data_IF_755439395551
#
_entry.id   IF_755439395551
#
_cell.length_a   1.000
_cell.length_b   1.000
_cell.length_c   1.000
_cell.angle_alpha   90.00
_cell.angle_beta   90.00
_cell.angle_gamma   90.00
#
_symmetry.space_group_name_H-M   'P 1'
#
loop_
_entity.id
_entity.type
_entity.pdbx_description
1 polymer ?
#
# COMPACT_ATOMS: atom_id res chain seq x y z
N UNK A 1 11.35 26.72 -28.30
CA UNK A 1 10.22 26.33 -27.17
C UNK A 1 9.57 27.30 -27.23
N UNK A 2 8.47 27.39 -27.04
CA UNK A 2 7.46 28.76 -26.52
C UNK A 2 6.91 28.16 -24.65
N UNK A 3 7.40 29.15 -23.98
CA UNK A 3 7.10 29.04 -22.94
C UNK A 3 5.76 28.86 -22.91
N UNK A 4 4.82 27.65 -21.66
CA UNK A 4 3.91 27.88 -21.21
C UNK A 4 3.14 29.46 -21.33
N UNK A 5 2.30 30.15 -21.31
CA UNK A 5 1.70 31.31 -20.89
C UNK A 5 1.37 31.18 -19.51
N UNK A 6 2.25 32.12 -18.79
CA UNK A 6 1.99 32.11 -17.17
C UNK A 6 0.46 32.50 -17.45
N UNK A 7 -0.55 32.10 -16.63
CA UNK A 7 -1.71 32.03 -16.56
C UNK A 7 -1.46 33.66 -15.27
N UNK A 8 -1.36 35.10 -15.64
CA UNK A 8 -1.75 36.02 -15.22
C UNK A 8 -3.42 36.28 -14.59
N UNK A 9 -3.57 36.59 -13.09
CA UNK A 9 -4.73 36.69 -12.59
C UNK A 9 -5.17 37.96 -12.92
N UNK A 10 -6.84 38.14 -13.43
CA UNK A 10 -7.33 38.76 -13.78
C UNK A 10 -6.99 40.09 -13.17
N UNK A 11 -6.93 40.35 -11.90
CA UNK A 11 -7.06 41.55 -11.17
C UNK A 11 -5.08 42.22 -11.11
N UNK A 12 -4.49 41.62 -12.42
CA UNK A 12 -3.50 41.91 -12.38
C UNK A 12 -3.49 42.53 -14.04
N UNK A 13 -4.77 41.99 -14.80
CA UNK A 13 -5.03 42.09 -16.01
C UNK A 13 -4.79 43.80 -17.05
N UNK A 14 -4.64 44.67 -16.15
CA UNK A 14 -5.02 45.61 -16.47
C UNK A 14 -3.64 46.68 -16.20
N UNK A 15 -2.36 45.55 -16.21
CA UNK A 15 -1.11 45.66 -15.59
C UNK A 15 -0.35 45.47 -17.37
N UNK A 16 0.50 46.06 -18.01
CA UNK A 16 1.63 45.63 -18.67
C UNK A 16 2.53 44.77 -18.48
N UNK A 17 3.18 44.12 -19.25
CA UNK A 17 4.15 42.70 -18.97
C UNK A 17 5.54 43.32 -18.03
N UNK A 18 5.72 44.31 -18.45
CA UNK A 18 6.57 44.96 -17.91
C UNK A 18 6.42 45.89 -17.02
N UNK A 19 5.17 46.21 -16.50
CA UNK A 19 4.45 46.86 -14.70
C UNK A 19 4.04 45.14 -13.75
N UNK A 20 4.15 44.53 -14.17
CA UNK A 20 3.97 42.86 -13.57
C UNK A 20 5.26 42.62 -13.04
N UNK A 21 6.62 42.56 -14.32
CA UNK A 21 7.65 41.90 -14.04
C UNK A 21 8.64 43.17 -13.03
N UNK A 22 8.39 44.15 -13.04
CA UNK A 22 8.78 45.48 -12.10
C UNK A 22 8.02 45.39 -11.25
N UNK A 23 6.87 45.39 -10.47
CA UNK A 23 6.15 44.73 -9.83
C UNK A 23 6.60 43.40 -8.63
N UNK A 24 6.74 42.57 -9.62
CA UNK A 24 7.48 41.30 -8.90
C UNK A 24 8.91 41.38 -8.29
N UNK A 25 9.53 42.20 -8.95
CA UNK A 25 11.07 42.71 -8.59
C UNK A 25 11.05 43.52 -7.35
N UNK A 26 10.59 44.37 -7.22
CA UNK A 26 9.95 45.05 -6.24
C UNK A 26 9.83 44.36 -4.45
N UNK A 27 8.53 43.82 -4.89
CA UNK A 27 8.20 42.90 -4.34
C UNK A 27 8.72 42.03 -3.61
N UNK A 28 9.89 41.30 -4.71
CA UNK A 28 10.75 40.25 -3.80
C UNK A 28 12.15 40.84 -3.02
N UNK A 29 12.11 42.15 -3.65
CA UNK A 29 13.26 43.71 -2.77
C UNK A 29 12.66 43.32 -1.44
N UNK A 30 11.35 43.16 -1.32
CA UNK A 30 10.68 43.27 0.20
C UNK A 30 10.10 44.72 0.59
N UNK A 31 9.80 45.28 -0.68
CA UNK A 31 8.82 46.46 0.02
C UNK A 31 7.40 46.16 -0.05
N UNK A 32 6.94 47.04 1.19
CA UNK A 32 5.53 47.16 1.32
C UNK A 32 4.64 46.67 0.68
N UNK A 33 3.90 45.76 1.14
CA UNK A 33 2.94 45.54 0.03
C UNK A 33 1.67 46.17 -0.32
N UNK A 34 1.24 47.18 1.01
CA UNK A 34 0.84 48.57 0.66
C UNK A 34 0.84 49.95 -0.19
N UNK A 35 2.21 49.63 -0.37
CA UNK A 35 3.06 50.80 -0.99
C UNK A 35 2.61 50.32 -2.61
N UNK A 36 3.01 48.81 -2.93
CA UNK A 36 2.67 48.21 -4.09
C UNK A 36 1.43 48.00 -4.51
N UNK A 37 0.30 47.43 -3.97
CA UNK A 37 -1.13 47.36 -4.05
C UNK A 37 -1.46 49.26 -4.67
N UNK A 38 -1.26 50.01 -3.80
CA UNK A 38 -1.66 51.71 -4.27
C UNK A 38 -1.15 52.06 -5.82
N UNK A 39 0.40 51.91 -5.78
CA UNK A 39 1.17 52.35 -7.19
C UNK A 39 0.61 51.66 -7.97
N UNK A 40 0.45 50.27 -8.07
CA UNK A 40 0.05 49.35 -9.46
C UNK A 40 -1.70 49.64 -9.35
N UNK A 41 -2.17 50.11 -8.40
CA UNK A 41 -3.79 49.95 -8.84
C UNK A 41 -4.17 48.84 -8.56
N UNK A 42 -3.45 47.89 -7.77
CA UNK A 42 -4.43 46.61 -7.71
C UNK A 42 -5.49 46.37 -6.38
N UNK A 43 -6.46 45.85 -6.90
CA UNK A 43 -7.52 45.57 -6.30
C UNK A 43 -7.21 43.89 -5.42
N UNK A 44 -6.70 44.42 -4.21
CA UNK A 44 -6.80 43.53 -3.45
C UNK A 44 -6.11 43.82 -1.79
N UNK A 45 -6.30 43.25 -1.11
CA UNK A 45 -5.68 43.76 0.59
C UNK A 45 -4.26 43.55 0.39
N UNK A 46 -3.65 43.67 1.75
CA UNK A 46 -2.27 43.58 1.85
C UNK A 46 -1.25 42.24 1.61
N UNK A 47 -2.82 41.23 2.37
CA UNK A 47 -2.14 39.71 2.63
C UNK A 47 -2.20 39.09 1.09
N UNK A 48 -3.05 39.48 -0.02
CA UNK A 48 -3.77 39.26 -1.18
C UNK A 48 -2.62 39.18 -2.30
N UNK A 49 -1.70 40.07 -2.33
CA UNK A 49 -0.88 40.39 -3.06
C UNK A 49 0.26 39.15 -3.51
N UNK A 50 0.50 38.78 -2.37
CA UNK A 50 1.16 37.43 -3.48
C UNK A 50 0.77 36.43 -4.03
N UNK A 51 -0.56 36.14 -3.16
CA UNK A 51 -1.32 34.72 -4.46
C UNK A 51 -1.88 35.81 -5.81
N UNK A 52 -1.43 36.50 -6.04
CA UNK A 52 -1.97 37.09 -7.55
C UNK A 52 -0.20 37.24 -8.52
N UNK A 53 0.66 37.79 -8.01
CA UNK A 53 2.05 37.27 -8.76
C UNK A 53 2.12 36.27 -9.24
N UNK A 54 2.02 36.09 -10.55
CA UNK A 54 2.50 35.03 -11.27
C UNK A 54 3.77 34.45 -10.72
N UNK A 55 3.52 32.82 -10.42
CA UNK A 55 4.68 31.95 -10.33
C UNK A 55 6.56 32.43 -10.42
N UNK A 56 7.04 31.71 -10.20
CA UNK A 56 8.69 31.91 -10.64
C UNK A 56 8.65 30.53 -12.05
N UNK A 57 8.94 29.94 -12.68
CA UNK A 57 9.69 29.30 -13.55
C UNK A 57 11.35 28.79 -13.18
N UNK A 58 11.29 27.63 -12.85
CA UNK A 58 12.60 27.02 -12.42
C UNK A 58 13.57 26.34 -13.39
N UNK A 59 14.19 26.25 -13.40
CA UNK A 59 15.27 25.45 -14.53
C UNK A 59 14.76 23.94 -14.78
N UNK A 60 14.44 23.15 -13.80
CA UNK A 60 14.04 22.24 -13.33
C UNK A 60 12.94 21.35 -14.12
N UNK A 61 12.68 20.50 -14.50
CA UNK A 61 11.94 19.73 -15.37
C UNK A 61 10.93 19.01 -14.71
N UNK A 62 9.39 18.91 -14.98
CA UNK A 62 8.56 17.66 -14.18
C UNK A 62 9.24 16.51 -14.74
N UNK A 63 9.92 15.18 -14.23
CA UNK A 63 9.72 14.11 -14.12
C UNK A 63 9.07 13.41 -14.95
N UNK A 64 7.11 13.76 -15.21
CA UNK A 64 6.50 13.37 -15.87
C UNK A 64 6.11 14.02 -16.73
N UNK A 65 5.97 15.29 -16.85
CA UNK A 65 4.99 15.89 -17.88
C UNK A 65 6.15 17.44 -18.81
N UNK A 66 7.78 16.53 -18.51
CA UNK A 66 9.08 17.27 -18.84
C UNK A 66 8.73 18.89 -19.34
N UNK A 67 7.70 19.23 -18.29
CA UNK A 67 7.44 20.81 -18.15
C UNK A 67 8.05 21.43 -17.31
N UNK A 68 8.65 22.80 -17.40
CA UNK A 68 9.23 23.57 -16.46
C UNK A 68 8.52 23.69 -14.54
N UNK A 69 9.06 23.58 -13.73
CA UNK A 69 8.27 23.42 -12.21
C UNK A 69 8.49 24.68 -12.04
N UNK A 70 7.28 24.88 -11.44
CA UNK A 70 7.09 26.59 -10.68
C UNK A 70 7.03 26.76 -9.30
N UNK A 71 7.42 27.72 -9.18
CA UNK A 71 8.01 28.06 -7.45
C UNK A 71 6.79 29.18 -7.28
N UNK A 72 6.35 29.15 -6.24
CA UNK A 72 5.17 30.50 -5.16
C UNK A 72 6.14 31.20 -5.42
N UNK A 73 5.81 32.38 -5.41
CA UNK A 73 6.67 33.73 -4.89
C UNK A 73 6.44 34.19 -3.49
N UNK A 74 7.85 34.42 -2.99
CA UNK A 74 7.86 34.54 -1.42
C UNK A 74 8.52 35.68 -0.85
N UNK A 75 8.55 36.48 -0.24
CA UNK A 75 9.63 37.79 0.12
C UNK A 75 10.69 36.75 0.87
N UNK A 76 10.13 35.91 1.59
CA UNK A 76 11.58 35.24 2.20
C UNK A 76 13.14 34.27 1.24
N UNK A 77 13.60 34.25 1.86
CA UNK A 77 14.54 33.39 1.00
C UNK A 77 14.43 31.80 1.80
N UNK A 78 13.53 31.64 2.83
CA UNK A 78 13.37 30.19 3.69
C UNK A 78 12.72 29.27 2.57
N UNK A 79 13.49 28.27 2.35
CA UNK A 79 13.40 26.84 1.91
C UNK A 79 12.40 25.84 1.50
N UNK A 80 11.00 27.04 1.73
CA UNK A 80 9.57 26.02 2.01
C UNK A 80 8.47 26.12 0.73
N UNK A 81 8.89 27.03 0.13
CA UNK A 81 8.40 26.82 -1.63
C UNK A 81 8.78 25.49 -2.66
N UNK A 82 8.15 24.73 -2.15
CA UNK A 82 8.14 23.47 -2.91
C UNK A 82 8.05 23.76 -4.88
N UNK A 83 8.76 23.37 -5.10
CA UNK A 83 8.50 23.81 -6.48
C UNK A 83 7.33 22.24 -7.03
N UNK A 84 6.68 23.04 -8.11
CA UNK A 84 4.92 22.31 -8.48
C UNK A 84 5.20 22.53 -9.91
N UNK A 85 4.71 21.32 -10.27
CA UNK A 85 4.46 21.07 -12.15
C UNK A 85 2.82 21.64 -12.11
N UNK A 86 2.75 22.42 -12.85
CA UNK A 86 1.52 23.35 -13.18
C UNK A 86 0.30 22.27 -14.27
N UNK A 87 0.93 21.65 -14.62
CA UNK A 87 0.20 20.72 -15.53
C UNK A 87 -0.28 19.26 -14.60
N UNK A 88 0.58 18.86 -13.84
CA UNK A 88 0.32 17.48 -13.15
C UNK A 88 -0.11 17.25 -11.43
N UNK A 89 0.54 18.53 -11.06
CA UNK A 89 0.70 19.04 -9.83
C UNK A 89 2.02 18.18 -9.00
N UNK A 90 2.70 17.78 -9.84
CA UNK A 90 4.31 16.91 -9.21
C UNK A 90 4.69 18.09 -8.33
N UNK A 91 5.09 17.63 -6.85
CA UNK A 91 6.31 18.21 -6.11
C UNK A 91 7.84 16.88 -6.30
N UNK A 92 8.89 17.72 -6.06
CA UNK A 92 9.62 17.00 -5.48
C UNK A 92 9.67 16.74 -4.41
N UNK A 93 8.76 16.44 -3.67
CA UNK A 93 9.13 15.18 -2.74
C UNK A 93 8.92 13.70 -2.68
N UNK A 94 9.18 13.08 -1.10
CA UNK A 94 9.06 11.39 -1.42
C UNK A 94 7.71 11.25 -1.32
N UNK A 95 7.04 12.61 -0.57
CA UNK A 95 5.46 12.21 -0.78
C UNK A 95 4.61 12.88 -1.10
N UNK A 96 5.02 13.03 -2.60
CA UNK A 96 4.13 13.48 -3.68
C UNK A 96 2.98 12.55 -4.11
N UNK A 97 2.29 13.28 -4.03
CA UNK A 97 0.37 12.33 -4.44
C UNK A 97 0.20 12.59 -5.55
N UNK A 98 0.79 12.89 -6.78
CA UNK A 98 -0.11 13.54 -8.19
C UNK A 98 -0.03 11.72 -8.63
N UNK A 99 -1.14 12.17 -9.69
CA UNK A 99 -2.24 10.76 -10.35
C UNK A 99 -0.71 10.07 -10.73
N UNK A 100 0.27 10.61 -11.22
CA UNK A 100 1.78 9.94 -12.14
C UNK A 100 2.48 8.83 -11.03
N UNK A 101 2.89 10.01 -9.92
CA UNK A 101 3.62 9.33 -8.67
C UNK A 101 2.35 8.24 -8.16
N UNK A 102 1.43 8.13 -8.02
CA UNK A 102 0.80 7.32 -7.70
C UNK A 102 0.63 5.97 -8.21
N UNK A 103 0.69 6.24 -9.66
CA UNK A 103 0.75 5.29 -10.29
C UNK A 103 2.17 4.33 -10.49
N UNK A 104 2.99 5.33 -10.46
CA UNK A 104 4.59 4.60 -10.45
C UNK A 104 4.58 3.55 -9.31
N UNK A 105 4.16 4.30 -8.35
CA UNK A 105 4.40 3.46 -6.84
C UNK A 105 3.60 2.37 -6.89
N UNK A 106 1.97 2.70 -7.40
CA UNK A 106 1.25 1.08 -7.42
C UNK A 106 1.86 0.40 -8.30
N UNK A 107 2.63 0.62 -9.41
CA UNK A 107 3.22 -0.12 -10.52
C UNK A 107 4.52 -1.24 -9.66
N UNK A 108 5.59 -0.18 -8.73
CA UNK A 108 6.26 -0.71 -8.09
C UNK A 108 6.14 -1.52 -7.19
N UNK A 109 4.85 -1.18 -6.25
CA UNK A 109 4.26 -2.16 -5.55
C UNK A 109 3.59 -3.25 -6.20
N UNK A 110 3.06 -3.59 -7.28
CA UNK A 110 2.60 -4.56 -7.56
C UNK A 110 3.83 -5.62 -8.38
N UNK A 111 4.85 -5.13 -8.61
CA UNK A 111 6.00 -5.72 -9.18
C UNK A 111 6.67 -6.42 -8.27
N UNK A 112 6.73 -5.32 -6.80
CA UNK A 112 7.37 -6.14 -5.62
C UNK A 112 6.85 -7.56 -5.17
N UNK A 113 4.89 -7.31 -4.73
CA UNK A 113 4.13 -8.50 -4.65
C UNK A 113 4.62 -9.05 -5.43
N UNK A 114 4.41 -9.09 -6.65
CA UNK A 114 4.94 -10.48 -7.79
C UNK A 114 5.91 -11.14 -7.36
N UNK A 115 7.27 -10.80 -7.39
CA UNK A 115 8.42 -10.88 -7.11
C UNK A 115 8.14 -11.77 -5.78
N UNK A 116 7.83 -11.03 -4.66
CA UNK A 116 7.70 -11.75 -3.08
C UNK A 116 6.98 -12.86 -3.28
N UNK A 117 5.81 -13.08 -4.05
CA UNK A 117 4.82 -14.14 -4.26
C UNK A 117 5.16 -15.08 -4.88
N UNK A 118 6.55 -14.68 -6.23
CA UNK A 118 7.34 -16.01 -6.23
C UNK A 118 8.63 -16.50 -5.79
N UNK A 119 8.62 -15.58 -4.34
CA UNK A 119 10.12 -16.35 -4.07
C UNK A 119 9.04 -17.57 -2.91
N UNK A 120 7.83 -16.50 -2.35
CA UNK A 120 7.09 -17.75 -1.30
C UNK A 120 5.93 -18.98 -1.60
N UNK A 121 6.55 -18.73 -3.32
CA UNK A 121 5.32 -20.13 -3.84
C UNK A 121 6.37 -20.94 -4.09
N UNK A 122 8.05 -20.68 -4.72
CA UNK A 122 8.82 -21.73 -4.54
C UNK A 122 9.12 -22.36 -3.17
N UNK A 123 9.35 -21.55 -2.24
CA UNK A 123 9.71 -22.10 -0.84
C UNK A 123 8.18 -22.94 -0.06
N UNK A 124 7.62 -22.48 0.03
CA UNK A 124 6.31 -22.71 0.37
C UNK A 124 5.06 -23.17 -0.07
N UNK A 125 5.36 -22.81 -1.73
CA UNK A 125 3.68 -23.43 -2.88
C UNK A 125 3.44 -24.53 -2.02
N UNK A 126 2.39 -25.08 -3.11
CA UNK A 126 1.44 -26.34 -2.77
C UNK A 126 2.19 -27.01 -3.00
N UNK A 127 2.35 -28.64 -2.73
CA UNK A 127 2.60 -29.55 -3.03
C UNK A 127 1.76 -30.02 -4.52
N UNK A 128 2.30 -30.80 -5.11
CA UNK A 128 1.53 -31.18 -6.72
C UNK A 128 0.16 -31.76 -6.57
N UNK A 129 0.39 -32.60 -5.23
CA UNK A 129 -1.16 -33.17 -4.85
C UNK A 129 -1.70 -33.08 -4.05
N UNK A 130 -3.00 -32.29 -4.02
CA UNK A 130 -4.09 -32.13 -2.54
C UNK A 130 -4.38 -33.04 -1.95
N UNK A 131 -4.36 -32.87 -0.41
CA UNK A 131 -4.65 -33.97 0.59
C UNK A 131 -5.84 -34.02 0.21
N UNK A 132 -6.86 -35.48 0.10
CA UNK A 132 -8.11 -36.03 0.64
C UNK A 132 -8.60 -35.73 2.18
N UNK A 133 -9.48 -35.48 2.48
CA UNK A 133 -9.96 -35.13 3.56
C UNK A 133 -9.95 -36.30 4.33
N UNK A 134 -10.74 -37.57 3.69
CA UNK A 134 -10.71 -38.74 4.19
C UNK A 134 -8.78 -39.66 4.35
N UNK A 135 -8.32 -39.07 4.01
CA UNK A 135 -6.87 -39.52 4.66
C UNK A 135 -5.95 -39.11 5.45
N UNK A 136 -6.63 -37.74 6.16
CA UNK A 136 -6.22 -37.32 7.46
C UNK A 136 -5.97 -37.72 8.53
N UNK A 137 -5.39 -38.03 9.09
CA UNK A 137 -5.09 -38.46 11.01
C UNK A 137 -5.64 -38.17 11.94
N UNK A 138 -6.38 -38.38 12.83
CA UNK A 138 -7.48 -37.36 13.68
C UNK A 138 -6.46 -36.42 14.20
N UNK A 139 -4.63 -36.65 14.70
CA UNK A 139 -4.10 -35.35 14.79
C UNK A 139 -3.72 -34.21 14.20
N UNK A 140 -3.83 -34.48 13.04
CA UNK A 140 -3.66 -32.99 11.69
C UNK A 140 -5.29 -32.78 11.91
N UNK A 141 -6.13 -33.37 11.79
CA UNK A 141 -7.67 -32.81 12.21
C UNK A 141 -7.52 -31.91 12.88
N UNK A 142 -7.09 -32.07 14.11
CA UNK A 142 -7.20 -31.66 15.18
C UNK A 142 -6.65 -29.90 15.48
N UNK A 143 -5.11 -30.28 14.81
CA UNK A 143 -4.48 -29.45 14.71
C UNK A 143 -5.08 -28.38 13.36
N UNK A 144 -5.34 -28.65 12.69
CA UNK A 144 -5.93 -28.17 11.87
C UNK A 144 -7.58 -27.07 12.35
N UNK A 145 -8.22 -27.74 13.10
CA UNK A 145 -9.13 -27.24 14.18
C UNK A 145 -8.84 -26.03 14.71
N UNK A 146 -7.55 -26.34 15.36
CA UNK A 146 -6.92 -25.43 16.39
C UNK A 146 -6.44 -23.94 15.23
N UNK A 147 -5.78 -24.63 14.31
CA UNK A 147 -5.65 -23.01 12.96
C UNK A 147 -6.53 -22.44 12.76
N UNK A 148 -7.89 -23.26 12.20
CA UNK A 148 -9.03 -22.88 11.73
C UNK A 148 -9.40 -21.52 12.90
N UNK A 149 -9.76 -22.16 14.12
CA UNK A 149 -10.32 -21.38 15.10
C UNK A 149 -9.91 -20.32 15.79
N UNK A 150 -8.55 -20.11 15.50
CA UNK A 150 -7.64 -18.74 15.98
C UNK A 150 -7.46 -17.80 14.40
N UNK A 151 -8.09 -18.33 12.95
CA UNK A 151 -8.51 -17.31 12.17
C UNK A 151 -9.57 -16.36 12.54
N UNK A 152 -8.92 -15.15 11.61
CA UNK A 152 -9.98 -14.08 12.11
C UNK A 152 -11.54 -14.42 11.02
N UNK A 153 -12.24 -13.53 11.20
CA UNK A 153 -13.81 -13.85 10.80
C UNK A 153 -13.73 -13.54 9.09
N UNK A 154 -12.87 -12.88 8.97
CA UNK A 154 -12.84 -12.80 7.31
C UNK A 154 -11.83 -13.89 6.67
N UNK A 155 -10.94 -14.84 7.33
CA UNK A 155 -10.61 -15.34 6.75
C UNK A 155 -11.79 -16.74 5.71
N UNK A 156 -11.55 -17.26 4.85
CA UNK A 156 -11.73 -17.93 4.04
C UNK A 156 -10.70 -19.18 3.82
N UNK A 157 -11.62 -20.07 2.64
CA UNK A 157 -10.47 -21.61 2.26
C UNK A 157 -9.25 -21.44 1.27
N UNK A 158 -9.21 -20.34 0.72
CA UNK A 158 -8.46 -19.97 0.16
C UNK A 158 -7.36 -19.08 0.62
N UNK A 159 -7.81 -17.65 1.32
CA UNK A 159 -7.17 -16.65 2.42
C UNK A 159 -6.90 -16.74 3.99
N UNK A 160 -6.59 -17.16 4.81
CA UNK A 160 -6.31 -17.69 5.73
C UNK A 160 -5.69 -16.77 6.83
N UNK A 161 -5.92 -15.89 7.40
CA UNK A 161 -5.25 -14.67 8.26
C UNK A 161 -5.59 -14.62 9.50
N UNK A 162 -4.79 -14.25 11.05
CA UNK A 162 -4.70 -13.94 11.96
C UNK A 162 -4.79 -12.47 12.97
N UNK A 163 -5.29 -11.50 11.92
CA UNK A 163 -4.37 -10.32 11.86
C UNK A 163 -5.33 -9.56 12.84
N UNK A 164 -6.60 -10.01 13.04
CA UNK A 164 -7.84 -9.82 14.19
C UNK A 164 -8.18 -10.04 15.12
N UNK A 165 -7.67 -11.39 15.23
CA UNK A 165 -7.96 -12.21 16.59
C UNK A 165 -6.95 -11.73 17.47
N UNK A 166 -7.48 -11.81 18.46
CA UNK A 166 -6.85 -11.19 20.11
C UNK A 166 -6.77 -12.78 20.77
N UNK A 167 -7.32 -13.51 20.50
CA UNK A 167 -6.92 -15.23 20.66
C UNK A 167 -5.70 -15.61 20.11
N UNK A 168 -4.60 -15.62 20.69
CA UNK A 168 -3.44 -16.25 20.76
C UNK A 168 -3.92 -17.96 20.09
N UNK A 169 -3.43 -18.48 19.32
CA UNK A 169 -3.70 -20.18 19.11
C UNK A 169 -3.63 -21.13 20.25
N UNK A 170 -2.61 -20.51 21.13
CA UNK A 170 -1.86 -20.60 22.69
C UNK A 170 -1.45 -19.60 23.10
N UNK A 171 -1.50 -19.67 24.36
CA UNK A 171 -0.38 -18.75 25.37
C UNK A 171 1.03 -18.79 25.10
N UNK A 172 1.60 -19.53 24.45
CA UNK A 172 2.88 -19.93 23.87
C UNK A 172 3.11 -19.68 22.43
N UNK A 173 3.56 -18.61 21.93
CA UNK A 173 4.42 -18.14 20.69
C UNK A 173 4.73 -19.10 19.92
N UNK A 174 5.59 -20.02 20.41
CA UNK A 174 6.30 -21.00 20.39
C UNK A 174 5.21 -22.58 19.73
N UNK A 175 4.98 -22.73 20.65
CA UNK A 175 3.39 -23.52 19.94
C UNK A 175 2.68 -23.30 19.14
N UNK A 176 2.29 -21.75 18.47
CA UNK A 176 1.63 -21.52 17.37
C UNK A 176 2.29 -21.74 16.01
N UNK A 177 3.95 -21.13 15.90
CA UNK A 177 4.72 -21.84 14.58
C UNK A 177 4.65 -23.24 14.74
N UNK A 178 4.93 -23.83 15.54
CA UNK A 178 4.98 -25.63 15.60
C UNK A 178 3.62 -26.37 15.08
N UNK A 179 2.89 -25.64 15.28
CA UNK A 179 1.35 -26.17 14.23
C UNK A 179 1.56 -25.89 12.84
N UNK A 180 1.72 -24.89 13.08
CA UNK A 180 1.74 -23.83 11.52
C UNK A 180 2.80 -24.86 10.42
N UNK A 181 4.35 -24.82 10.95
CA UNK A 181 4.80 -25.91 10.75
C UNK A 181 4.83 -27.11 10.41
N UNK A 182 3.93 -27.88 11.18
CA UNK A 182 3.75 -29.43 11.33
C UNK A 182 2.32 -29.49 9.99
N UNK A 183 1.48 -28.62 10.36
CA UNK A 183 0.63 -28.45 8.96
C UNK A 183 0.89 -28.22 7.91
N UNK A 184 2.47 -27.33 7.61
CA UNK A 184 2.63 -27.02 6.07
C UNK A 184 3.82 -28.29 5.54
N UNK A 185 4.40 -28.89 6.31
CA UNK A 185 4.92 -29.99 6.46
C UNK A 185 4.30 -31.38 5.76
N UNK A 186 2.92 -31.25 6.25
CA UNK A 186 1.79 -32.27 6.33
C UNK A 186 1.03 -32.01 4.65
N UNK A 187 1.28 -31.08 3.96
CA UNK A 187 0.72 -30.31 2.88
C UNK A 187 -0.85 -30.28 3.15
N UNK A 188 -1.07 -29.90 4.10
CA UNK A 188 -2.54 -29.47 4.61
C UNK A 188 -2.70 -28.08 4.41
N UNK A 189 -1.84 -27.06 4.59
CA UNK A 189 -1.86 -25.38 4.30
C UNK A 189 -0.40 -25.48 3.51
N UNK A 190 -0.53 -24.45 3.29
CA UNK A 190 0.48 -23.55 2.10
C UNK A 190 0.17 -22.03 2.25
N UNK A 191 1.65 -21.24 2.14
CA UNK A 191 1.98 -19.78 2.30
C UNK A 191 1.54 -18.96 1.33
N UNK A 192 0.61 -18.60 1.03
CA UNK A 192 -0.14 -17.52 0.22
C UNK A 192 0.81 -15.92 -0.12
N UNK A 193 1.01 -15.26 0.87
CA UNK A 193 1.13 -14.10 0.90
C UNK A 193 1.84 -13.76 2.49
N UNK A 194 2.58 -12.58 2.28
CA UNK A 194 2.98 -12.06 4.14
C UNK A 194 2.26 -10.29 4.03
N UNK A 195 2.39 -10.16 4.69
CA UNK A 195 2.08 -8.18 4.72
C UNK A 195 2.93 -7.43 3.93
N UNK A 196 2.07 -6.85 3.36
CA UNK A 196 3.05 -5.51 2.43
C UNK A 196 4.21 -5.11 3.22
N UNK A 197 4.19 -4.73 4.39
CA UNK A 197 5.33 -4.01 5.01
C UNK A 197 6.75 -5.14 5.12
N UNK A 198 6.39 -6.39 5.09
CA UNK A 198 7.77 -7.00 5.32
C UNK A 198 8.16 -7.19 3.47
N UNK A 199 6.78 -7.14 2.67
CA UNK A 199 7.32 -7.10 1.35
C UNK A 199 8.85 -6.55 0.90
N UNK A 200 9.00 -5.52 1.38
CA UNK A 200 10.31 -4.44 1.20
C UNK A 200 11.65 -5.43 1.79
N UNK A 201 11.49 -6.17 2.53
CA UNK A 201 12.93 -6.74 2.92
C UNK A 201 12.91 -8.12 2.87
N UNK A 202 12.25 -8.41 1.62
CA UNK A 202 12.65 -9.90 1.09
C UNK A 202 12.85 -10.17 -0.28
N UNK A 203 14.09 -10.50 -0.13
CA UNK A 203 15.09 -10.63 -1.88
C UNK A 203 15.15 -11.73 -2.22
N UNK A 204 15.38 -12.81 -1.15
CA UNK A 204 15.55 -14.17 -1.28
C UNK A 204 14.39 -15.10 -0.17
N UNK A 205 15.09 -16.14 -0.36
CA UNK A 205 13.74 -17.37 -0.41
C UNK A 205 14.32 -17.53 1.41
N UNK A 206 15.79 -17.33 1.78
CA UNK A 206 16.54 -16.99 3.21
C UNK A 206 15.60 -16.30 4.23
N UNK A 207 15.40 -14.85 3.49
CA UNK A 207 14.96 -13.70 4.25
C UNK A 207 13.52 -14.20 4.97
N UNK A 208 12.74 -15.59 4.32
CA UNK A 208 11.66 -15.69 4.62
C UNK A 208 11.86 -16.50 5.97
N UNK A 209 12.57 -17.21 6.30
CA UNK A 209 13.19 -17.89 7.48
C UNK A 209 12.87 -17.15 9.25
N UNK A 210 12.86 -15.66 8.73
CA UNK A 210 12.93 -14.85 10.11
C UNK A 210 11.60 -14.42 10.37
N UNK A 211 10.60 -14.49 9.57
CA UNK A 211 9.46 -14.34 9.47
C UNK A 211 8.39 -15.02 10.00
N UNK A 212 7.29 -13.95 11.04
CA UNK A 212 6.35 -14.71 11.93
C UNK A 212 5.09 -15.30 11.75
N UNK A 213 5.45 -16.62 11.42
CA UNK A 213 4.29 -17.77 10.54
C UNK A 213 2.87 -17.06 10.71
N UNK A 214 2.71 -16.64 11.95
CA UNK A 214 1.76 -15.75 12.07
C UNK A 214 0.71 -14.83 11.44
N UNK A 215 1.81 -13.91 11.30
CA UNK A 215 1.56 -12.69 10.22
C UNK A 215 1.43 -12.67 8.94
N UNK A 216 1.62 -14.35 8.34
CA UNK A 216 1.17 -14.76 7.09
C UNK A 216 0.05 -15.02 6.71
N UNK A 217 -0.05 -14.88 5.38
CA UNK A 217 -1.97 -15.52 4.77
C UNK A 217 -0.97 -16.67 4.65
N UNK A 218 -2.65 -17.55 4.65
CA UNK A 218 -2.63 -19.82 4.03
C UNK A 218 -3.65 -19.72 3.53
N UNK A 219 -3.30 -20.89 2.58
CA UNK A 219 -4.36 -21.37 2.18
C UNK A 219 -4.63 -22.88 2.48
N UNK A 220 -5.71 -23.52 2.88
CA UNK A 220 -6.17 -24.98 3.26
C UNK A 220 -6.03 -25.99 1.85
N UNK A 221 -4.57 -26.42 1.39
CA UNK A 221 -4.54 -27.51 0.52
C UNK A 221 -5.54 -28.58 0.90
N UNK A 222 -6.59 -28.96 0.96
CA UNK A 222 -7.31 -30.06 1.36
C UNK A 222 -8.58 -30.21 -0.07
N UNK A 223 -9.15 -31.49 -0.07
CA UNK A 223 -10.02 -32.03 -1.06
C UNK A 223 -11.21 -32.74 -0.46
N UNK A 224 -11.85 -32.29 -1.05
CA UNK A 224 -13.33 -34.16 -0.50
C UNK A 224 -13.66 -34.03 -1.86
N UNK A 225 -14.34 -35.48 -1.94
CA UNK A 225 -15.20 -35.60 -3.53
C UNK A 225 -16.83 -35.13 -3.06
N UNK A 226 -17.31 -35.15 -1.51
CA UNK A 226 -18.61 -34.92 -1.47
C UNK A 226 -18.74 -33.29 -1.17
N UNK A 227 -18.02 -32.74 -0.05
CA UNK A 227 -17.67 -31.81 1.09
C UNK A 227 -17.41 -30.46 0.28
N UNK A 228 -17.65 -29.56 0.15
CA UNK A 228 -17.25 -28.39 -0.63
C UNK A 228 -16.42 -27.51 0.45
N UNK A 229 -15.44 -26.77 -0.01
CA UNK A 229 -14.73 -25.54 0.87
C UNK A 229 -15.02 -25.10 1.73
N UNK A 230 -16.70 -24.66 1.72
CA UNK A 230 -17.11 -24.05 2.99
C UNK A 230 -17.73 -25.33 3.87
N UNK A 231 -18.44 -26.29 3.39
CA UNK A 231 -18.69 -26.91 4.34
C UNK A 231 -17.13 -28.01 5.24
N UNK A 232 -16.18 -27.94 4.45
CA UNK A 232 -14.84 -27.77 5.36
C UNK A 232 -14.42 -27.12 6.04
N UNK A 233 -14.42 -26.40 6.06
CA UNK A 233 -13.85 -25.02 6.86
C UNK A 233 -15.06 -24.92 7.93
N UNK A 234 -15.88 -24.50 7.32
CA UNK A 234 -16.90 -25.02 9.11
C UNK A 234 -16.70 -25.87 9.78
N UNK A 235 -16.78 -27.24 8.81
CA UNK A 235 -16.67 -28.37 9.64
C UNK A 235 -15.47 -28.10 10.89
N UNK A 236 -14.03 -27.52 10.24
CA UNK A 236 -13.16 -26.97 11.36
C UNK A 236 -12.67 -26.19 12.41
N UNK A 237 -13.80 -25.11 11.97
CA UNK A 237 -14.09 -23.91 12.92
C UNK A 237 -15.13 -24.69 14.27
N UNK A 238 -16.52 -24.97 14.03
CA UNK A 238 -17.42 -25.68 14.62
C UNK A 238 -16.62 -27.19 15.52
N UNK A 239 -16.97 -27.12 17.19
CA UNK A 239 -16.67 -28.11 17.85
C UNK A 239 -17.72 -29.47 17.79
N UNK A 240 -19.08 -28.97 17.13
CA UNK A 240 -19.77 -29.91 16.84
C UNK A 240 -20.09 -30.42 16.05
N UNK A 241 -19.71 -29.71 14.34
CA UNK A 241 -19.11 -30.12 13.13
C UNK A 241 -18.28 -30.63 13.08
N UNK A 242 -16.24 -30.82 14.01
CA UNK A 242 -15.58 -31.65 14.08
C UNK A 242 -16.15 -32.71 14.10
N UNK A 243 -17.19 -33.52 14.77
CA UNK A 243 -17.57 -34.56 15.35
C UNK A 243 -17.77 -34.54 14.03
N UNK A 244 -18.58 -34.60 13.51
CA UNK A 244 -19.13 -34.60 11.99
C UNK A 244 -18.03 -35.16 10.95
N UNK A 245 -17.08 -34.24 11.42
CA UNK A 245 -15.89 -34.73 9.91
C UNK A 245 -15.35 -35.70 10.79
N UNK A 246 -15.35 -36.01 12.08
CA UNK A 246 -14.57 -37.67 12.56
C UNK A 246 -15.20 -38.90 12.00
N UNK A 247 -16.71 -38.46 12.46
CA UNK A 247 -17.47 -39.80 11.89
C UNK A 247 -17.53 -40.24 10.37
N UNK A 248 -17.68 -38.95 9.77
CA UNK A 248 -17.82 -38.88 7.93
C UNK A 248 -16.40 -39.86 7.53
N UNK A 249 -14.89 -39.31 7.70
CA UNK A 249 -13.55 -40.09 8.18
C UNK A 249 -13.76 -41.39 8.27
N UNK A 250 -14.33 -41.61 9.52
CA UNK A 250 -14.59 -43.07 9.71
C UNK A 250 -14.99 -43.94 8.79
N UNK A 251 -16.48 -43.61 8.21
CA UNK A 251 -17.30 -44.26 7.24
C UNK A 251 -17.18 -44.42 6.24
N UNK A 252 -15.68 -43.90 5.40
CA UNK A 252 -15.30 -43.90 4.23
C UNK A 252 -14.18 -44.95 4.22
N UNK A 253 -13.18 -45.62 5.30
CA UNK A 253 -11.84 -46.84 5.50
C UNK A 253 -12.99 -47.75 5.40
#
# INVERSE_FOLDING_TARGET
MKPLPLKIHEKLSHLSQEQISELCLRYKAGEANKSLIKEFEIDTYNSGLVKLLPPKITNENCVHCNKPLWVKRSKSSSNSDDAYCPECGHINSRCCQCDNCEEVQRVERGQRTRKVSRIIQNRFGPSEIKRNLSSISAKELDYLSIFIRAADAQSSFSNISFHNNSSKLLINKNFDQEIIRFLADASLIYMVSIPECFSESIESESDLDNIDLFLCHYALYITDNILGEIEILNGLYDPQMQYFLKSYMAKIR
#
